data_IF_297119876393
#
_entry.id   IF_297119876393
#
_cell.length_a   1.000
_cell.length_b   1.000
_cell.length_c   1.000
_cell.angle_alpha   90.00
_cell.angle_beta   90.00
_cell.angle_gamma   90.00
#
_symmetry.space_group_name_H-M   'P 1'
#
loop_
_entity.id
_entity.type
_entity.pdbx_description
1 polymer ?
#
# COMPACT_ATOMS: atom_id res chain seq x y z
N UNK A 1 6.31 17.09 -19.48
CA UNK A 1 5.16 16.35 -18.50
C UNK A 1 4.33 14.94 -19.50
N UNK A 2 4.63 13.97 -19.97
CA UNK A 2 3.70 13.00 -20.04
C UNK A 2 2.44 13.00 -19.46
N UNK A 3 1.41 12.09 -20.05
CA UNK A 3 0.05 11.43 -19.30
C UNK A 3 0.64 11.19 -17.89
N UNK A 4 0.92 10.26 -17.38
CA UNK A 4 1.30 9.60 -16.50
C UNK A 4 2.11 10.65 -15.21
N UNK A 5 2.44 11.27 -15.60
CA UNK A 5 2.92 12.54 -14.49
C UNK A 5 2.60 13.24 -14.41
N UNK A 6 1.24 13.49 -14.98
CA UNK A 6 0.39 15.13 -14.79
C UNK A 6 -0.59 14.10 -14.04
N UNK A 7 -1.15 12.61 -14.30
CA UNK A 7 -1.95 11.86 -13.11
C UNK A 7 -0.85 11.77 -11.94
N UNK A 8 -0.07 11.21 -11.97
CA UNK A 8 0.67 11.05 -10.75
C UNK A 8 0.73 12.57 -9.55
N UNK A 9 0.46 13.69 -10.28
CA UNK A 9 0.75 15.43 -9.64
C UNK A 9 -0.75 15.54 -8.93
N UNK A 10 -1.49 15.08 -9.74
CA UNK A 10 -3.24 15.11 -9.55
C UNK A 10 -3.33 14.28 -8.32
N UNK A 11 -3.05 13.31 -8.30
CA UNK A 11 -3.10 12.39 -7.44
C UNK A 11 -2.21 13.35 -5.89
N UNK A 12 -1.37 13.56 -6.13
CA UNK A 12 -0.91 14.46 -5.29
C UNK A 12 -1.57 14.94 -4.49
N UNK A 13 -1.81 16.22 -5.70
CA UNK A 13 -2.40 17.35 -5.12
C UNK A 13 -3.46 17.24 -4.45
N UNK A 14 -4.65 16.21 -4.93
CA UNK A 14 -5.59 15.81 -4.07
C UNK A 14 -5.80 15.04 -3.43
N UNK A 15 -4.35 14.54 -3.12
CA UNK A 15 -4.25 13.69 -1.47
C UNK A 15 -4.03 14.77 -0.22
N UNK A 16 -3.20 15.86 -0.75
CA UNK A 16 -2.53 16.58 -0.03
C UNK A 16 -3.56 17.74 0.31
N UNK A 17 -4.38 18.11 -0.54
CA UNK A 17 -5.40 18.88 0.24
C UNK A 17 -6.80 18.13 0.88
N UNK A 18 -6.76 16.94 0.36
CA UNK A 18 -7.90 16.32 1.54
C UNK A 18 -7.33 15.74 2.68
N UNK A 19 -6.19 15.93 3.21
CA UNK A 19 -5.38 16.16 4.34
C UNK A 19 -5.53 17.39 4.63
N UNK A 20 -5.10 18.16 4.55
CA UNK A 20 -5.05 19.65 4.79
C UNK A 20 -7.03 19.84 4.96
N UNK A 21 -7.76 20.17 4.55
CA UNK A 21 -9.17 20.03 4.24
C UNK A 21 -9.79 19.19 6.08
N UNK A 22 -9.04 18.61 5.89
CA UNK A 22 -9.46 17.68 7.44
C UNK A 22 -8.62 18.11 8.55
N UNK A 23 -7.37 18.80 8.40
CA UNK A 23 -6.97 19.29 9.30
C UNK A 23 -6.14 18.71 10.01
N UNK A 24 -5.63 17.35 9.87
CA UNK A 24 -5.44 16.31 10.13
C UNK A 24 -4.97 14.89 9.54
N UNK A 25 -3.88 14.67 9.64
CA UNK A 25 -3.57 13.31 8.37
C UNK A 25 -2.36 12.93 8.63
N UNK A 26 -1.24 11.86 7.44
CA UNK A 26 -0.06 11.75 7.49
C UNK A 26 0.18 11.99 6.12
N UNK A 27 0.48 13.55 5.68
CA UNK A 27 1.06 13.30 4.78
C UNK A 27 2.03 13.30 3.82
N UNK A 28 3.14 12.93 5.20
CA UNK A 28 4.60 12.46 4.52
C UNK A 28 4.31 11.09 3.64
N UNK A 29 3.84 10.26 4.77
CA UNK A 29 3.24 8.70 4.17
C UNK A 29 2.75 8.82 2.84
N UNK A 30 1.34 9.63 2.39
CA UNK A 30 0.80 9.66 1.74
C UNK A 30 1.11 9.59 0.37
N UNK A 31 2.10 11.01 0.12
CA UNK A 31 2.88 11.65 -0.60
C UNK A 31 4.20 10.53 -0.96
N UNK A 32 4.58 9.75 -0.35
CA UNK A 32 5.74 9.10 -0.38
C UNK A 32 5.68 8.08 -1.54
N UNK A 33 4.45 7.21 -1.27
CA UNK A 33 3.65 6.05 -1.48
C UNK A 33 2.74 6.23 -2.71
N UNK A 34 2.98 7.43 -3.50
CA UNK A 34 1.64 8.14 -4.38
C UNK A 34 2.29 7.20 -5.78
N UNK A 35 3.52 7.15 -5.92
CA UNK A 35 4.04 6.21 -7.40
C UNK A 35 3.77 4.97 -7.24
N UNK A 36 3.74 4.49 -5.99
CA UNK A 36 3.64 2.88 -5.97
C UNK A 36 2.94 2.38 -6.16
N UNK A 37 1.26 2.89 -5.49
CA UNK A 37 0.08 3.07 -5.27
C UNK A 37 -0.82 3.19 -6.73
N UNK A 38 0.03 4.28 -7.19
CA UNK A 38 -0.86 4.16 -9.01
C UNK A 38 0.02 3.43 -10.20
N UNK A 39 0.99 2.86 -9.64
CA UNK A 39 1.69 2.19 -10.57
C UNK A 39 1.02 0.93 -10.34
N UNK A 40 0.66 0.15 -8.81
CA UNK A 40 -0.40 -1.27 -8.53
C UNK A 40 -1.14 -0.91 -9.33
N UNK A 41 -2.72 0.23 -8.66
CA UNK A 41 -3.74 -0.02 -9.36
C UNK A 41 -4.02 0.67 -11.14
N UNK A 42 -3.04 1.03 -11.49
CA UNK A 42 -3.60 1.57 -13.18
C UNK A 42 -2.50 0.25 -14.13
N UNK A 43 -1.41 -0.60 -13.62
CA UNK A 43 -0.93 -1.44 -14.73
C UNK A 43 -0.96 -3.05 -14.00
N UNK A 44 -1.15 -2.93 -12.67
CA UNK A 44 -1.06 -4.53 -12.11
C UNK A 44 -2.06 -5.01 -11.44
N UNK A 45 -2.76 -3.97 -10.80
CA UNK A 45 -4.18 -4.37 -9.71
C UNK A 45 -5.38 -5.19 -10.67
N UNK A 46 -6.04 -6.36 -10.60
CA UNK A 46 -7.35 -6.95 -11.11
C UNK A 46 -8.81 -6.25 -9.81
N UNK A 47 -9.39 -5.48 -10.87
CA UNK A 47 -11.00 -5.25 -10.29
C UNK A 47 -11.66 -4.77 -11.46
N UNK A 48 -12.92 -4.65 -10.66
CA UNK A 48 -14.11 -4.61 -11.81
C UNK A 48 -15.07 -3.56 -10.50
N UNK A 49 -15.36 -2.73 -11.12
CA UNK A 49 -15.59 -1.47 -10.39
C UNK A 49 -17.73 -1.33 -10.09
N UNK A 50 -17.44 -2.34 -11.10
CA UNK A 50 -19.34 -2.90 -11.55
C UNK A 50 -19.98 -4.45 -10.49
N UNK A 51 -18.68 -5.02 -9.93
CA UNK A 51 -18.26 -5.88 -9.07
C UNK A 51 -17.38 -5.79 -7.95
N UNK A 52 -17.50 -4.94 -7.00
CA UNK A 52 -16.21 -5.30 -6.65
C UNK A 52 -16.18 -6.30 -5.43
N UNK A 53 -16.98 -7.28 -5.49
CA UNK A 53 -17.17 -8.22 -4.56
C UNK A 53 -16.43 -9.59 -5.58
N UNK A 54 -16.20 -9.17 -6.80
CA UNK A 54 -16.13 -10.92 -7.53
C UNK A 54 -15.12 -11.39 -6.94
N UNK A 55 -15.16 -12.68 -7.39
CA UNK A 55 -14.07 -13.85 -6.09
C UNK A 55 -12.73 -13.67 -6.86
N UNK A 56 -12.19 -13.32 -8.08
CA UNK A 56 -11.16 -13.73 -8.48
C UNK A 56 -10.51 -12.32 -9.03
N UNK A 57 -10.98 -11.45 -7.76
CA UNK A 57 -10.23 -9.49 -7.86
C UNK A 57 -9.59 -9.74 -7.06
N UNK A 58 -8.03 -9.02 -7.43
CA UNK A 58 -7.09 -8.96 -6.68
C UNK A 58 -7.14 -8.10 -5.57
N UNK A 59 -6.40 -9.04 -4.64
CA UNK A 59 -6.38 -8.19 -2.53
C UNK A 59 -5.70 -7.01 -2.46
N UNK A 60 -6.08 -6.01 -2.21
CA UNK A 60 -5.21 -4.79 -1.15
C UNK A 60 -5.20 -4.70 -0.12
N UNK A 61 -4.38 -4.50 0.49
CA UNK A 61 -4.15 -4.31 2.13
C UNK A 61 -3.68 -3.15 2.33
N UNK A 62 -3.93 -2.04 2.87
CA UNK A 62 -2.98 -1.24 3.37
C UNK A 62 -2.53 -0.93 4.88
N UNK A 63 -1.73 -1.85 4.83
CA UNK A 63 -1.16 -2.07 6.26
C UNK A 63 -0.08 -1.09 6.99
N UNK A 64 0.17 0.00 6.26
CA UNK A 64 0.50 1.03 6.13
C UNK A 64 -0.87 2.20 6.45
N UNK A 65 -1.70 1.74 7.50
CA UNK A 65 -3.25 2.42 7.41
C UNK A 65 -3.45 4.13 7.51
N UNK A 66 -2.18 4.57 7.56
CA UNK A 66 -2.43 6.13 8.07
C UNK A 66 -1.80 6.48 6.78
N UNK A 67 -1.51 5.86 5.46
CA UNK A 67 -1.46 6.82 4.31
C UNK A 67 -2.77 6.35 3.11
N UNK A 68 -4.37 6.08 4.49
CA UNK A 68 -5.19 5.99 3.81
C UNK A 68 -5.92 7.03 2.78
N UNK A 69 -5.14 8.58 3.17
CA UNK A 69 -5.44 9.15 2.05
C UNK A 69 -5.23 9.31 0.63
N UNK A 70 -4.11 8.96 0.09
CA UNK A 70 -3.46 8.53 -0.98
C UNK A 70 -4.75 7.40 -1.69
N UNK A 71 -5.15 6.56 -0.76
CA UNK A 71 -6.14 5.61 -1.24
C UNK A 71 -7.07 5.47 -1.67
N UNK A 72 -8.20 6.37 -0.57
CA UNK A 72 -8.93 7.11 -1.02
C UNK A 72 -9.30 7.68 -2.45
N UNK A 73 -7.97 8.59 -2.68
CA UNK A 73 -7.93 8.98 -3.85
C UNK A 73 -7.76 8.29 -5.09
N UNK A 74 -7.40 7.08 -4.97
CA UNK A 74 -6.96 6.36 -6.07
C UNK A 74 -8.56 5.33 -6.15
N UNK A 75 -8.95 5.03 -4.96
CA UNK A 75 -10.40 4.50 -5.26
C UNK A 75 -10.98 5.57 -6.27
N UNK A 76 -11.54 6.97 -5.83
CA UNK A 76 -12.24 7.87 -6.21
C UNK A 76 -12.07 7.74 -7.46
N UNK A 77 -10.40 7.80 -7.70
CA UNK A 77 -9.80 7.89 -9.14
C UNK A 77 -10.16 6.79 -10.29
N UNK A 78 -10.49 5.91 -9.85
CA UNK A 78 -10.32 4.53 -10.33
C UNK A 78 -11.69 3.84 -10.61
N UNK A 79 -12.48 4.68 -10.23
CA UNK A 79 -14.27 4.56 -10.32
C UNK A 79 -14.49 3.59 -9.14
N UNK A 80 -14.55 3.43 -8.06
CA UNK A 80 -15.06 2.77 -6.98
C UNK A 80 -16.19 3.68 -5.88
N UNK A 81 -17.03 3.37 -5.49
CA UNK A 81 -18.06 4.25 -4.95
C UNK A 81 -17.23 5.18 -3.76
N UNK A 82 -16.57 6.19 -4.20
CA UNK A 82 -16.06 7.01 -3.49
C UNK A 82 -15.91 8.06 -4.06
N UNK A 83 -17.18 8.90 -3.86
CA UNK A 83 -16.96 10.23 -4.31
C UNK A 83 -15.93 11.46 -3.88
N UNK A 84 -16.25 12.42 -4.45
CA UNK A 84 -15.63 13.73 -4.44
C UNK A 84 -15.94 14.42 -2.86
N UNK A 85 -17.22 13.87 -2.66
CA UNK A 85 -17.58 14.40 -1.28
C UNK A 85 -17.11 14.04 0.03
N UNK A 86 -17.20 12.26 -0.25
CA UNK A 86 -16.29 11.41 0.37
C UNK A 86 -15.05 12.34 1.13
N UNK A 87 -14.55 12.27 -0.20
CA UNK A 87 -12.65 12.89 -0.14
C UNK A 87 -13.01 13.81 0.73
N UNK A 88 -13.91 15.04 0.49
CA UNK A 88 -13.89 16.10 1.36
C UNK A 88 -14.48 16.11 2.97
N UNK A 89 -14.70 15.19 2.65
CA UNK A 89 -15.35 14.79 4.16
C UNK A 89 -14.37 13.68 5.43
N UNK A 90 -13.10 13.64 4.44
CA UNK A 90 -12.20 12.74 5.16
C UNK A 90 -12.04 12.86 6.89
N UNK A 91 -12.38 12.09 7.35
CA UNK A 91 -12.40 12.09 9.37
C UNK A 91 -13.26 12.55 9.86
N UNK A 92 -14.52 12.99 9.18
CA UNK A 92 -15.74 14.14 9.83
C UNK A 92 -16.36 12.30 10.16
N UNK A 93 -17.33 12.62 11.53
CA UNK A 93 -17.80 11.95 11.94
C UNK A 93 -19.07 11.12 11.01
N UNK A 94 -18.90 9.77 10.95
CA UNK A 94 -19.60 8.90 10.00
C UNK A 94 -19.68 9.10 8.20
N UNK A 95 -18.59 9.76 8.30
CA UNK A 95 -17.65 9.91 6.59
C UNK A 95 -17.44 8.26 6.20
N UNK A 96 -17.82 8.03 4.93
CA UNK A 96 -16.79 7.38 4.04
C UNK A 96 -15.55 7.11 3.72
N UNK A 97 -14.80 8.39 4.30
CA UNK A 97 -13.32 8.16 4.18
C UNK A 97 -13.04 8.28 6.02
N UNK A 98 -12.74 7.25 6.29
CA UNK A 98 -12.44 7.41 7.80
C UNK A 98 -11.25 7.55 7.72
N UNK A 99 -10.10 7.66 9.15
CA UNK A 99 -8.99 8.28 9.19
C UNK A 99 -7.40 7.14 8.82
N UNK A 100 -8.09 6.27 8.96
CA UNK A 100 -7.57 4.95 8.48
C UNK A 100 -8.15 3.76 8.00
N UNK A 101 -7.71 2.84 7.06
CA UNK A 101 -9.23 2.23 6.70
C UNK A 101 -10.27 1.22 7.21
N UNK A 102 -11.51 1.21 6.40
CA UNK A 102 -12.22 0.09 8.02
C UNK A 102 -13.39 -0.86 6.69
N UNK A 103 -13.42 -1.67 6.52
CA UNK A 103 -13.66 -2.92 5.88
C UNK A 103 -15.09 -2.58 6.60
N UNK A 104 -15.71 -2.55 5.16
CA UNK A 104 -17.27 -1.95 4.93
C UNK A 104 -18.03 -0.76 5.02
N UNK A 105 -17.32 0.41 4.92
CA UNK A 105 -16.89 1.59 5.04
C UNK A 105 -16.91 2.23 3.87
N UNK A 106 -15.84 1.48 3.62
CA UNK A 106 -15.07 2.43 1.99
C UNK A 106 -15.06 1.42 1.06
N UNK A 107 -15.97 1.53 -0.41
CA UNK A 107 -15.83 1.05 -1.36
C UNK A 107 -14.30 0.10 -1.72
N UNK A 108 -14.13 -0.93 -1.68
CA UNK A 108 -12.69 -1.36 -2.17
C UNK A 108 -11.70 -1.44 -1.06
N UNK A 109 -11.97 -1.35 -0.01
CA UNK A 109 -11.22 -1.80 1.44
C UNK A 109 -11.20 -3.05 1.72
N UNK A 110 -10.62 -3.90 1.58
CA UNK A 110 -10.27 -5.26 2.01
C UNK A 110 -10.45 -5.65 3.13
N UNK A 111 -9.20 -4.93 4.36
CA UNK A 111 -9.18 -5.19 5.46
C UNK A 111 -9.43 -3.63 6.71
N UNK A 112 -9.99 -3.50 7.38
CA UNK A 112 -9.66 -2.69 8.48
C UNK A 112 -8.16 -2.88 8.94
N UNK A 113 -7.46 -1.36 8.88
CA UNK A 113 -5.85 -1.42 9.50
C UNK A 113 -5.93 0.06 9.82
N UNK A 114 -4.74 0.18 10.75
CA UNK A 114 -4.65 1.01 11.75
C UNK A 114 -3.37 1.04 12.58
N UNK A 115 -3.45 -0.18 13.40
CA UNK A 115 -2.54 -0.88 14.62
C UNK A 115 -1.61 -1.46 13.43
N UNK A 116 -0.37 -0.95 13.33
CA UNK A 116 0.91 -1.20 12.50
C UNK A 116 1.19 -3.00 12.57
N UNK A 117 1.65 -3.77 11.05
CA UNK A 117 1.58 -5.21 11.24
C UNK A 117 0.47 -6.03 11.05
N UNK A 118 -0.53 -5.73 11.75
CA UNK A 118 -1.91 -6.08 11.56
C UNK A 118 -2.57 -6.41 9.87
N UNK A 119 -1.99 -5.89 9.49
CA UNK A 119 -2.21 -5.49 7.91
C UNK A 119 -1.55 -6.31 7.27
N UNK A 120 -0.24 -6.55 7.49
CA UNK A 120 0.56 -7.85 6.76
C UNK A 120 -0.13 -9.14 7.08
N UNK A 121 -0.12 -9.11 8.62
CA UNK A 121 -0.79 -10.50 8.97
C UNK A 121 -1.95 -10.89 8.02
N UNK A 122 -2.87 -10.14 8.33
CA UNK A 122 -4.34 -10.23 7.13
C UNK A 122 -3.71 -10.62 5.84
N UNK A 123 -3.07 -9.41 4.92
CA UNK A 123 -2.41 -10.19 3.66
C UNK A 123 -2.12 -11.65 3.60
N UNK A 124 -1.08 -12.17 4.91
CA UNK A 124 -0.59 -13.57 4.51
C UNK A 124 -2.04 -14.10 4.81
N UNK A 125 -3.17 -13.89 5.37
CA UNK A 125 -4.21 -14.71 5.92
C UNK A 125 -5.34 -14.78 4.22
N UNK A 126 -5.37 -13.81 3.79
CA UNK A 126 -5.49 -13.55 2.14
C UNK A 126 -5.01 -14.68 1.14
N UNK A 127 -3.66 -14.19 1.40
CA UNK A 127 -2.76 -15.19 0.09
C UNK A 127 -3.10 -16.83 0.62
N UNK A 128 -3.01 -16.97 1.57
CA UNK A 128 -3.63 -18.63 2.27
C UNK A 128 -4.89 -18.99 1.61
N UNK A 129 -5.85 -17.95 1.77
CA UNK A 129 -7.18 -18.74 1.50
C UNK A 129 -7.41 -18.82 0.22
N UNK A 130 -6.43 -17.60 -0.85
CA UNK A 130 -6.43 -18.20 -2.45
C UNK A 130 -5.85 -19.04 -2.65
N UNK A 131 -5.15 -20.04 -1.78
CA UNK A 131 -4.10 -21.19 -1.97
C UNK A 131 -4.87 -22.41 -1.94
N UNK A 132 -5.50 -22.08 -1.27
CA UNK A 132 -6.54 -23.37 -0.77
C UNK A 132 -7.41 -23.84 -1.56
N UNK A 133 -8.09 -22.34 -2.21
CA UNK A 133 -9.42 -22.17 -2.49
C UNK A 133 -8.82 -22.65 -4.36
N UNK A 134 -7.72 -22.04 -4.63
CA UNK A 134 -7.09 -22.50 -6.17
C UNK A 134 -6.42 -23.88 -6.07
N UNK A 135 -6.36 -24.65 -5.14
CA UNK A 135 -6.01 -26.20 -5.16
C UNK A 135 -7.46 -26.86 -5.28
N UNK A 136 -8.28 -26.08 -4.77
CA UNK A 136 -9.67 -26.96 -4.66
C UNK A 136 -10.72 -27.27 -5.62
N UNK A 137 -10.90 -25.51 -6.30
CA UNK A 137 -11.51 -25.45 -7.54
C UNK A 137 -11.02 -25.27 -9.10
N UNK A 138 -9.32 -25.21 -8.74
CA UNK A 138 -8.80 -24.81 -10.31
C UNK A 138 -9.07 -26.24 -11.16
N UNK A 139 -8.57 -26.63 -12.12
CA UNK A 139 -8.69 -27.56 -13.11
C UNK A 139 -7.22 -27.14 -14.15
N UNK A 140 -7.01 -27.84 -14.52
CA UNK A 140 -5.78 -28.36 -15.76
C UNK A 140 -6.54 -27.57 -17.32
N UNK A 141 -5.78 -26.13 -17.05
CA UNK A 141 -5.88 -25.28 -17.95
C UNK A 141 -7.40 -24.24 -17.74
N UNK A 142 -8.16 -24.54 -16.98
CA UNK A 142 -9.10 -23.56 -16.48
C UNK A 142 -8.73 -22.88 -14.67
N UNK A 143 -7.73 -22.01 -14.57
CA UNK A 143 -8.07 -21.29 -13.16
C UNK A 143 -8.94 -20.61 -12.98
N UNK A 144 -9.79 -20.84 -12.23
CA UNK A 144 -10.88 -19.97 -11.57
C UNK A 144 -10.31 -18.73 -10.68
N UNK A 145 -9.53 -19.23 -9.82
CA UNK A 145 -9.11 -18.74 -9.05
C UNK A 145 -7.52 -18.20 -9.24
N UNK A 146 -7.19 -16.89 -8.94
CA UNK A 146 -5.69 -16.87 -9.54
C UNK A 146 -5.09 -15.62 -9.67
N UNK A 147 -5.81 -14.90 -8.30
CA UNK A 147 -5.92 -13.59 -7.17
C UNK A 147 -4.02 -13.64 -6.93
N UNK A 148 -3.89 -12.16 -7.31
CA UNK A 148 -2.53 -12.09 -5.95
C UNK A 148 -3.33 -11.12 -4.76
N UNK A 149 -2.50 -11.30 -3.81
CA UNK A 149 -2.72 -10.33 -2.53
C UNK A 149 -1.41 -9.16 -2.76
N UNK A 150 -1.49 -8.16 -2.74
CA UNK A 150 -0.87 -6.80 -2.65
C UNK A 150 -0.97 -6.49 -1.15
N UNK A 151 0.11 -5.86 -0.21
CA UNK A 151 -0.16 -5.25 1.13
C UNK A 151 0.96 -4.58 0.60
N UNK A 152 0.74 -3.35 1.03
CA UNK A 152 1.84 -2.10 1.64
C UNK A 152 1.92 -1.52 3.08
N UNK A 153 3.19 -1.79 3.35
CA UNK A 153 3.95 -2.01 4.69
C UNK A 153 5.08 -0.90 4.69
N UNK A 154 4.91 -0.08 5.74
CA UNK A 154 6.05 0.78 6.18
C UNK A 154 7.14 0.13 6.72
N UNK A 155 7.94 0.92 7.53
CA UNK A 155 9.50 0.32 8.54
C UNK A 155 8.57 0.05 9.77
N UNK A 156 7.53 0.88 10.10
CA UNK A 156 7.26 0.50 11.54
C UNK A 156 6.05 -0.73 11.36
N UNK A 157 6.08 -1.11 10.17
CA UNK A 157 5.21 -2.21 9.85
C UNK A 157 5.72 -3.99 10.35
N UNK A 158 7.28 -3.53 9.55
CA UNK A 158 7.52 -4.79 9.28
C UNK A 158 8.80 -4.44 10.94
N UNK A 159 8.53 -4.10 11.82
CA UNK A 159 9.04 -3.90 13.07
C UNK A 159 8.13 -4.54 14.13
N UNK A 160 6.77 -4.60 13.77
CA UNK A 160 6.09 -5.65 14.84
C UNK A 160 6.01 -7.00 14.57
N UNK A 161 5.82 -7.73 15.52
CA UNK A 161 6.08 -9.29 16.09
C UNK A 161 5.07 -9.98 15.17
N UNK A 162 3.92 -9.72 15.17
CA UNK A 162 2.59 -10.49 14.01
C UNK A 162 3.07 -10.34 12.89
N UNK A 163 3.77 -8.86 12.11
CA UNK A 163 4.01 -9.18 10.84
C UNK A 163 5.02 -10.22 10.35
N UNK A 164 6.08 -10.12 11.34
CA UNK A 164 7.29 -11.10 10.91
C UNK A 164 6.94 -12.81 11.14
N UNK A 165 6.02 -12.96 12.20
CA UNK A 165 6.02 -14.01 12.79
C UNK A 165 4.44 -14.44 10.97
N UNK A 166 3.97 -13.58 10.58
CA UNK A 166 2.92 -14.08 9.37
C UNK A 166 4.11 -13.78 8.39
N UNK A 167 4.86 -13.38 8.18
CA UNK A 167 6.05 -13.39 6.97
C UNK A 167 6.83 -14.48 7.12
N UNK A 168 7.09 -15.16 8.30
CA UNK A 168 7.72 -16.35 8.41
C UNK A 168 7.08 -17.26 7.45
N UNK A 169 6.01 -17.59 8.00
CA UNK A 169 4.87 -18.20 7.74
C UNK A 169 4.80 -18.18 6.11
N UNK A 170 4.46 -17.52 5.45
CA UNK A 170 4.25 -17.23 4.36
C UNK A 170 5.21 -17.34 3.24
N UNK A 171 6.75 -17.55 4.04
CA UNK A 171 7.85 -17.78 3.62
C UNK A 171 7.78 -19.40 3.40
N UNK A 172 7.49 -20.11 4.35
CA UNK A 172 7.32 -21.96 5.06
C UNK A 172 6.46 -22.16 3.68
N UNK A 173 5.03 -21.74 3.50
CA UNK A 173 4.02 -21.70 2.36
C UNK A 173 4.46 -21.92 1.18
N UNK A 174 5.57 -20.98 0.96
CA UNK A 174 5.58 -20.27 -0.85
C UNK A 174 4.46 -19.60 -1.23
N UNK A 175 3.96 -18.10 -0.51
CA UNK A 175 2.40 -18.33 -1.07
C UNK A 175 2.92 -17.04 -2.20
N UNK A 176 3.31 -17.71 -3.34
CA UNK A 176 3.76 -17.02 -4.67
C UNK A 176 3.09 -15.74 -5.03
N UNK A 177 1.54 -15.71 -4.80
CA UNK A 177 0.89 -14.42 -5.27
C UNK A 177 0.74 -13.84 -4.02
N UNK A 178 1.16 -13.83 -2.77
CA UNK A 178 1.40 -12.48 -2.26
C UNK A 178 2.46 -12.03 -2.30
N UNK A 179 2.43 -10.20 -2.19
CA UNK A 179 3.67 -9.39 -2.92
C UNK A 179 3.69 -8.30 -1.91
N UNK A 180 4.61 -8.31 -1.06
CA UNK A 180 4.71 -7.29 -0.44
C UNK A 180 5.69 -5.97 -0.42
N UNK A 181 4.78 -4.91 -0.46
CA UNK A 181 5.41 -3.46 -1.28
C UNK A 181 5.69 -2.91 0.24
N UNK A 182 6.98 -2.80 0.33
CA UNK A 182 7.85 -2.19 1.20
C UNK A 182 8.03 -0.74 0.96
N UNK A 183 7.76 0.32 1.64
CA UNK A 183 8.04 1.90 1.93
C UNK A 183 8.76 1.72 2.44
N UNK A 184 10.68 2.03 2.25
CA UNK A 184 11.64 2.57 2.71
C UNK A 184 11.48 3.48 2.84
N UNK A 185 11.31 4.53 3.71
CA UNK A 185 11.70 5.60 3.40
C UNK A 185 12.72 6.30 4.41
N UNK A 186 12.93 5.88 5.50
CA UNK A 186 14.10 5.74 6.34
C UNK A 186 13.81 6.53 8.19
N UNK A 187 12.42 6.51 7.72
CA UNK A 187 11.64 7.74 8.69
C UNK A 187 10.14 6.69 9.12
N UNK A 188 10.43 6.92 10.78
CA UNK A 188 9.46 6.68 11.92
C UNK A 188 8.61 7.82 12.05
N UNK A 189 7.68 7.56 12.92
CA UNK A 189 6.84 9.08 13.22
C UNK A 189 8.07 9.82 14.42
N UNK A 190 9.07 9.55 15.25
CA UNK A 190 9.49 10.76 16.31
C UNK A 190 11.31 10.68 15.45
N UNK A 191 11.86 10.11 14.28
CA UNK A 191 12.75 10.42 13.66
C UNK A 191 13.24 9.26 12.80
N UNK A 192 14.27 9.01 12.52
CA UNK A 192 15.25 7.81 11.57
C UNK A 192 15.00 6.88 12.45
N UNK A 193 14.66 5.67 11.35
CA UNK A 193 14.48 4.36 11.93
C UNK A 193 15.72 3.45 12.22
N UNK A 194 16.92 4.00 12.19
CA UNK A 194 17.73 3.46 12.38
C UNK A 194 18.34 3.85 14.07
N UNK A 195 17.19 4.82 14.84
CA UNK A 195 17.09 4.67 16.50
C UNK A 195 16.31 3.53 16.71
N UNK A 196 15.56 2.99 16.48
CA UNK A 196 14.61 1.70 16.85
C UNK A 196 15.29 0.44 16.02
N UNK A 197 15.40 0.83 14.99
CA UNK A 197 16.30 -0.76 13.94
C UNK A 197 16.99 -0.62 13.12
N UNK A 198 17.84 -1.56 13.17
CA UNK A 198 19.11 -1.50 12.53
C UNK A 198 19.25 -3.08 11.62
N UNK A 199 18.12 -3.48 11.54
CA UNK A 199 17.91 -4.90 10.67
C UNK A 199 18.17 -4.63 9.24
N UNK A 200 18.89 -5.85 8.48
CA UNK A 200 19.24 -5.53 7.41
C UNK A 200 17.67 -6.54 6.46
N UNK A 201 16.32 -5.88 6.54
CA UNK A 201 15.49 -6.70 6.36
C UNK A 201 15.54 -6.98 4.84
N UNK A 202 16.25 -6.74 4.09
CA UNK A 202 16.03 -7.86 2.29
C UNK A 202 17.16 -9.11 3.18
N UNK A 203 17.72 -9.04 4.19
CA UNK A 203 18.82 -10.28 4.29
C UNK A 203 17.60 -11.01 5.26
N UNK A 204 16.99 -10.39 6.15
CA UNK A 204 15.87 -11.05 6.61
C UNK A 204 14.83 -11.98 6.45
N UNK A 205 14.00 -11.18 5.21
CA UNK A 205 13.20 -11.71 4.13
C UNK A 205 13.93 -13.02 3.43
N UNK A 206 14.76 -12.44 2.65
CA UNK A 206 15.67 -13.78 2.15
C UNK A 206 15.84 -15.10 2.95
N UNK A 207 15.97 -14.81 4.26
CA UNK A 207 16.57 -16.16 5.07
C UNK A 207 14.97 -16.75 5.55
N UNK A 208 14.10 -16.23 5.59
CA UNK A 208 12.32 -16.73 5.37
C UNK A 208 12.06 -17.00 4.55
N UNK A 209 12.53 -17.28 3.38
CA UNK A 209 12.15 -17.97 1.93
C UNK A 209 11.77 -17.27 0.90
N UNK A 210 11.93 -15.58 0.99
CA UNK A 210 10.86 -14.44 0.46
C UNK A 210 12.01 -14.27 -0.88
N UNK A 211 11.42 -13.96 -1.84
CA UNK A 211 12.41 -13.40 -2.87
C UNK A 211 12.17 -11.79 -2.65
N UNK A 212 13.44 -11.32 -2.95
CA UNK A 212 13.43 -9.51 -2.58
C UNK A 212 14.05 -8.96 -3.86
N UNK A 213 13.37 -7.73 -4.14
CA UNK A 213 13.17 -7.36 -5.06
C UNK A 213 13.82 -5.46 -4.26
N UNK A 214 14.33 -4.76 -5.21
CA UNK A 214 15.03 -3.54 -4.42
C UNK A 214 14.74 -2.28 -5.86
N UNK A 215 13.75 -1.91 -5.20
CA UNK A 215 13.39 -0.33 -6.54
C UNK A 215 14.06 0.65 -5.60
N UNK A 216 15.31 1.50 -6.67
CA UNK A 216 16.15 2.05 -5.91
C UNK A 216 15.31 3.50 -5.85
N UNK A 217 14.61 3.65 -6.52
CA UNK A 217 13.57 4.97 -7.15
C UNK A 217 12.22 4.82 -6.80
N UNK A 218 11.87 4.55 -5.27
CA UNK A 218 10.40 4.41 -5.66
C UNK A 218 9.33 5.41 -5.54
N UNK A 219 9.65 6.85 -5.83
CA UNK A 219 8.92 8.08 -6.14
C UNK A 219 8.55 7.91 -7.62
N UNK A 220 9.12 6.99 -8.89
CA UNK A 220 9.27 7.08 -10.23
C UNK A 220 8.36 6.05 -10.59
N UNK A 221 7.13 6.26 -11.17
CA UNK A 221 6.23 5.52 -11.67
C UNK A 221 6.49 4.33 -12.07
N UNK A 222 7.66 4.60 -12.99
CA UNK A 222 7.77 3.62 -14.14
C UNK A 222 8.73 2.56 -13.36
N UNK A 223 9.23 2.91 -12.40
CA UNK A 223 10.78 2.32 -11.86
C UNK A 223 9.66 1.01 -10.84
N UNK A 224 8.75 1.55 -10.38
CA UNK A 224 7.66 0.97 -9.24
C UNK A 224 7.13 -0.64 -10.22
N UNK A 225 6.38 0.47 -11.30
CA UNK A 225 5.28 -0.46 -12.11
C UNK A 225 6.25 -1.44 -12.70
N UNK A 226 7.39 -1.58 -13.61
CA UNK A 226 8.59 -2.36 -13.47
C UNK A 226 9.17 -3.45 -12.43
N UNK A 227 8.87 -3.12 -11.27
CA UNK A 227 9.69 -3.51 -10.01
C UNK A 227 8.08 -4.67 -9.82
N UNK A 228 7.05 -4.13 -9.60
CA UNK A 228 5.78 -5.09 -9.34
C UNK A 228 5.46 -6.07 -10.25
N UNK A 229 5.91 -5.76 -11.56
CA UNK A 229 5.87 -6.85 -13.05
C UNK A 229 6.84 -7.87 -12.53
N UNK A 230 7.42 -7.59 -12.19
CA UNK A 230 9.00 -8.43 -11.76
C UNK A 230 8.54 -9.24 -10.39
N UNK A 231 7.92 -8.86 -9.70
CA UNK A 231 7.22 -9.40 -8.72
C UNK A 231 6.46 -10.63 -8.70
N UNK A 232 5.62 -10.37 -10.01
CA UNK A 232 4.39 -11.39 -10.59
C UNK A 232 5.09 -12.56 -11.01
N UNK A 233 5.79 -12.59 -11.42
CA UNK A 233 7.13 -14.19 -12.09
C UNK A 233 7.56 -14.31 -10.74
N UNK A 234 7.82 -14.33 -9.97
CA UNK A 234 8.18 -15.31 -8.23
C UNK A 234 7.38 -16.11 -8.51
N UNK A 235 8.18 -17.44 -8.14
CA UNK A 235 7.51 -18.64 -7.38
C UNK A 235 7.33 -18.69 -5.77
N UNK A 236 7.83 -17.76 -5.28
CA UNK A 236 8.11 -17.16 -4.21
C UNK A 236 7.45 -15.92 -3.74
N UNK A 237 6.79 -15.99 -2.28
CA UNK A 237 5.99 -14.43 -1.98
C UNK A 237 7.27 -13.82 -2.27
N UNK A 238 7.02 -12.64 -2.35
CA UNK A 238 8.17 -11.48 -2.93
C UNK A 238 7.96 -10.16 -2.01
N UNK A 239 8.66 -9.90 -1.57
CA UNK A 239 9.03 -8.60 -0.89
C UNK A 239 9.88 -7.25 -2.13
N UNK A 240 9.06 -6.54 -2.44
CA UNK A 240 9.51 -5.23 -3.09
C UNK A 240 10.07 -4.25 -2.09
N UNK A 241 11.59 -3.89 -1.80
CA UNK A 241 12.09 -2.62 -1.21
C UNK A 241 12.27 -1.61 -2.48
N UNK A 242 10.83 -0.54 -1.76
CA UNK A 242 11.02 0.60 -2.69
C UNK A 242 11.68 1.83 -2.20
N UNK A 243 13.00 2.37 -2.46
CA UNK A 243 13.64 3.63 -1.56
C UNK A 243 12.63 4.58 -1.56
N UNK A 244 11.71 5.30 -0.91
CA UNK A 244 11.08 6.72 -0.98
C UNK A 244 11.24 7.79 -0.38
N UNK A 245 10.99 8.89 -0.94
CA UNK A 245 11.24 9.91 0.10
C UNK A 245 10.00 10.53 1.37
N UNK A 246 9.91 9.95 2.47
CA UNK A 246 8.74 10.50 2.68
C UNK A 246 8.35 11.97 2.97
N UNK A 247 6.73 12.95 2.41
CA UNK A 247 6.74 14.10 2.21
C UNK A 247 7.01 14.45 0.66
N UNK A 248 7.40 14.28 -0.12
CA UNK A 248 8.09 14.38 -1.64
C UNK A 248 7.26 15.50 -1.82
N UNK A 249 8.14 16.81 -2.48
CA UNK A 249 7.24 18.07 -3.35
C UNK A 249 6.92 18.78 -1.90
N UNK A 250 7.12 18.36 -0.49
CA UNK A 250 7.17 19.82 0.36
C UNK A 250 8.51 20.21 0.79
N UNK A 251 8.35 21.44 1.61
CA UNK A 251 9.31 21.45 1.80
C UNK A 251 10.26 21.09 3.54
N UNK A 252 9.06 20.30 3.77
CA UNK A 252 9.73 19.31 5.17
C UNK A 252 10.20 17.91 3.95
N UNK A 253 10.49 17.33 2.97
CA UNK A 253 10.32 15.96 2.85
C UNK A 253 11.77 15.27 3.19
N UNK A 254 11.54 14.08 3.64
CA UNK A 254 12.62 13.63 3.76
C UNK A 254 12.84 13.84 5.04
N UNK A 255 11.82 14.19 6.03
CA UNK A 255 11.75 14.54 7.69
C UNK A 255 10.42 13.46 8.20
N UNK A 256 10.94 14.10 9.28
CA UNK A 256 9.96 13.11 10.04
C UNK A 256 8.88 14.20 10.94
N UNK A 257 9.55 15.59 10.24
CA UNK A 257 8.29 16.77 10.76
C UNK A 257 7.18 16.80 10.09
N UNK A 258 6.91 15.98 8.98
CA UNK A 258 6.16 15.56 7.61
C UNK A 258 5.15 14.18 8.14
N UNK A 259 6.08 13.87 8.65
CA UNK A 259 4.64 12.39 9.37
C UNK A 259 3.89 12.24 8.97
N UNK A 260 3.14 12.97 10.46
CA UNK A 260 2.10 12.76 10.86
C UNK A 260 0.97 14.14 10.82
N UNK A 261 1.29 15.08 10.01
CA UNK A 261 1.25 16.31 9.86
C UNK A 261 0.21 16.79 8.53
N UNK A 262 -0.99 17.43 8.99
CA UNK A 262 -1.50 17.91 7.86
C UNK A 262 -0.62 19.45 7.18
N UNK A 263 -0.66 19.76 5.44
CA UNK A 263 -0.24 21.07 5.33
C UNK A 263 -1.05 21.98 5.41
N UNK A 264 -0.11 23.31 5.81
CA UNK A 264 -1.13 24.82 5.53
C UNK A 264 -1.39 25.08 4.52
N UNK A 265 -2.76 25.64 4.17
CA UNK A 265 -3.22 26.16 2.74
C UNK A 265 -1.94 26.90 2.70
N UNK A 266 -1.04 27.50 2.73
CA UNK A 266 0.07 28.47 2.59
C UNK A 266 1.13 26.91 1.66
N UNK A 267 1.19 25.74 2.36
CA UNK A 267 2.01 25.15 2.07
C UNK A 267 1.54 23.96 0.96
N UNK A 268 0.34 24.26 0.45
CA UNK A 268 -0.60 23.90 -0.95
C UNK A 268 -0.43 24.71 -1.82
N UNK A 269 0.09 26.00 -2.61
CA UNK A 269 0.27 27.14 -3.12
C UNK A 269 1.72 26.60 -3.79
#
# INVERSE_FOLDING_TARGET
>A
MNITEKTLNYVKSITAQIISNAGSGHTGASLGVSSIMLALFKDHYNFDVSDTDFLNRDRFVLSAGHACPVYYTLLSMFGFDVTLQDLKDMRKLGSRTPGHPEYGITDGVEVSTGPLGQGVANAVGLAIAETIMAERFNSVGFPIINNYTYCLAGDGDLMEGVAMEACSLAGTLCLNKLILLYDSNDVTMDGSVNISNRENIAKKFKAMGWNVIKCKNGNNFYACSRAIGKAKKSNKPTLVIFKTTIGIGTDKEGTSSVHGVALSQDELK
#
